data_IF_383563524442
#
_entry.id   IF_383563524442
#
_cell.length_a   1.000
_cell.length_b   1.000
_cell.length_c   1.000
_cell.angle_alpha   90.00
_cell.angle_beta   90.00
_cell.angle_gamma   90.00
#
_symmetry.space_group_name_H-M   'P 1'
#
loop_
_entity.id
_entity.type
_entity.pdbx_description
1 polymer ?
#
# COMPACT_ATOMS: atom_id res chain seq x y z
N UNK A 1 -9.38 4.57 -18.29
CA UNK A 1 -7.95 5.41 -17.89
C UNK A 1 -6.96 4.59 -17.49
N UNK A 2 -5.60 4.12 -17.76
CA UNK A 2 -4.67 3.04 -17.81
C UNK A 2 -4.98 2.68 -16.00
N UNK A 3 -5.14 3.57 -15.27
CA UNK A 3 -5.02 2.74 -13.91
C UNK A 3 -6.38 3.41 -13.02
N UNK A 4 -7.21 2.76 -13.49
CA UNK A 4 -8.57 3.28 -12.98
C UNK A 4 -9.04 1.79 -11.90
N UNK A 5 -8.82 0.75 -12.72
CA UNK A 5 -8.75 -0.67 -11.51
C UNK A 5 -7.89 -0.39 -10.10
N UNK A 6 -6.67 -0.34 -10.32
CA UNK A 6 -5.76 0.07 -9.67
C UNK A 6 -5.98 0.90 -8.58
N UNK A 7 -6.41 2.16 -9.03
CA UNK A 7 -7.54 2.96 -7.71
C UNK A 7 -8.82 2.49 -7.37
N UNK A 8 -9.37 2.05 -7.98
CA UNK A 8 -10.18 1.29 -7.33
C UNK A 8 -10.02 0.18 -6.15
N UNK A 9 -9.05 -0.82 -6.35
CA UNK A 9 -8.49 -1.99 -5.38
C UNK A 9 -7.64 -1.32 -4.56
N UNK A 10 -7.24 -0.07 -4.46
CA UNK A 10 -6.65 0.96 -3.60
C UNK A 10 -7.42 1.94 -2.38
N UNK A 11 -8.68 1.58 -3.20
CA UNK A 11 -9.64 2.22 -2.44
C UNK A 11 -10.55 1.41 -1.63
N UNK A 12 -10.97 -0.15 -1.90
CA UNK A 12 -11.38 -0.81 -1.35
C UNK A 12 -10.23 -1.63 -0.44
N UNK A 13 -8.91 -1.48 -0.76
CA UNK A 13 -8.38 -1.55 0.62
C UNK A 13 -8.65 -0.82 1.43
N UNK A 14 -8.27 0.38 1.69
CA UNK A 14 -8.42 1.57 2.45
C UNK A 14 -9.65 1.11 3.64
N UNK A 15 -10.28 0.61 3.37
CA UNK A 15 -11.59 0.62 4.02
C UNK A 15 -11.38 -0.29 5.11
N UNK A 16 -10.44 -1.23 4.76
CA UNK A 16 -10.19 -2.32 5.63
C UNK A 16 -8.97 -2.13 6.79
N UNK A 17 -8.43 -0.69 6.56
CA UNK A 17 -7.26 0.11 7.38
C UNK A 17 -7.53 -0.19 9.23
N UNK A 18 -6.94 -0.86 9.70
CA UNK A 18 -6.67 -0.82 11.09
C UNK A 18 -6.15 0.70 12.36
N UNK A 19 -7.01 1.79 11.79
CA UNK A 19 -6.43 3.18 12.60
C UNK A 19 -7.38 3.52 13.92
N UNK A 20 -7.25 2.46 14.51
CA UNK A 20 -7.99 3.34 15.70
C UNK A 20 -6.94 4.28 16.72
N UNK A 21 -5.93 4.64 16.40
CA UNK A 21 -5.30 5.96 17.02
C UNK A 21 -5.29 7.15 16.03
N UNK A 22 -4.76 7.41 14.93
CA UNK A 22 -4.88 8.24 13.99
C UNK A 22 -6.40 8.71 13.38
N UNK A 23 -7.21 7.85 13.52
CA UNK A 23 -8.22 7.42 12.11
C UNK A 23 -7.81 7.77 10.71
N UNK A 24 -6.59 8.18 10.48
CA UNK A 24 -6.22 8.46 9.19
C UNK A 24 -6.01 6.71 8.27
N UNK A 25 -6.68 6.78 7.46
CA UNK A 25 -6.82 5.46 7.10
C UNK A 25 -6.40 5.25 5.44
N UNK A 26 -5.65 4.48 5.26
CA UNK A 26 -4.55 5.14 3.78
C UNK A 26 -5.20 3.34 3.01
N UNK A 27 -4.77 3.43 1.56
CA UNK A 27 -4.43 2.18 1.35
C UNK A 27 -4.11 1.84 -0.01
N UNK A 28 -3.55 1.14 -0.26
CA UNK A 28 -2.19 0.96 -1.43
C UNK A 28 -3.01 -0.47 -2.70
N UNK A 29 -3.03 -0.82 -3.81
CA UNK A 29 -3.11 -1.58 -4.49
C UNK A 29 -1.62 -1.79 -5.51
N UNK A 30 -1.25 -2.96 -5.09
CA UNK A 30 0.20 -3.40 -5.98
C UNK A 30 0.25 -4.06 -6.98
N UNK A 31 0.23 -3.67 -8.35
CA UNK A 31 0.42 -4.37 -9.83
C UNK A 31 1.22 -5.29 -9.68
N UNK A 32 1.71 -6.49 -9.94
CA UNK A 32 2.58 -7.52 -10.28
C UNK A 32 2.70 -7.71 -11.67
N UNK A 33 3.69 -8.21 -12.35
CA UNK A 33 3.71 -8.70 -14.04
C UNK A 33 2.81 -9.24 -14.75
N UNK A 34 2.58 -10.48 -13.62
CA UNK A 34 1.77 -11.31 -14.36
C UNK A 34 0.06 -11.02 -14.14
N UNK A 35 0.01 -9.53 -13.77
CA UNK A 35 -1.68 -8.97 -13.58
C UNK A 35 -2.16 -9.51 -12.01
N UNK A 36 -1.62 -9.89 -11.38
CA UNK A 36 -1.96 -10.45 -10.04
C UNK A 36 -2.00 -8.76 -9.07
N UNK A 37 -3.06 -8.26 -8.54
CA UNK A 37 -3.29 -7.42 -7.60
C UNK A 37 -3.09 -7.91 -5.95
N UNK A 38 -2.05 -7.25 -5.17
CA UNK A 38 -1.75 -7.14 -3.99
C UNK A 38 -2.48 -5.55 -3.13
N UNK A 39 -3.47 -5.68 -2.18
CA UNK A 39 -4.24 -4.97 -1.62
C UNK A 39 -3.44 -4.54 -0.05
N UNK A 40 -3.05 -3.69 -0.18
CA UNK A 40 -2.53 -3.01 1.41
C UNK A 40 -2.99 -2.21 2.32
N UNK A 41 -3.44 -2.24 3.08
CA UNK A 41 -3.84 -0.85 4.09
C UNK A 41 -2.87 -0.67 5.54
N UNK A 42 -3.37 0.52 6.13
CA UNK A 42 -2.16 0.83 7.48
C UNK A 42 -3.11 -0.10 8.67
N UNK A 43 -1.89 -0.24 9.06
CA UNK A 43 -1.93 -1.54 10.78
C UNK A 43 -1.32 -0.52 11.95
N UNK A 44 -2.32 -0.35 12.70
CA UNK A 44 -2.00 0.85 14.17
C UNK A 44 -1.27 0.02 14.83
N UNK A 45 -1.09 0.41 15.76
CA UNK A 45 -0.48 -0.18 16.98
C UNK A 45 -0.25 0.75 18.02
N UNK A 46 -0.96 0.67 19.36
CA UNK A 46 -0.38 1.28 20.60
C UNK A 46 1.02 1.86 20.98
N UNK A 47 1.73 0.77 20.09
CA UNK A 47 3.41 1.19 20.31
C UNK A 47 3.48 1.52 18.73
N UNK A 48 3.43 3.27 18.92
CA UNK A 48 3.13 3.59 17.39
C UNK A 48 4.53 3.56 16.54
N UNK A 49 5.73 3.06 16.94
CA UNK A 49 6.92 2.63 16.32
C UNK A 49 6.80 1.56 15.27
N UNK A 50 5.83 0.84 15.92
CA UNK A 50 5.03 -0.56 14.98
C UNK A 50 4.23 -0.38 13.92
N UNK A 51 3.46 0.76 14.02
CA UNK A 51 2.61 1.32 12.86
C UNK A 51 3.02 0.19 11.12
N UNK A 52 2.42 -0.40 10.77
CA UNK A 52 2.85 -0.65 9.17
C UNK A 52 2.26 0.51 8.23
N UNK A 53 2.39 0.92 7.28
CA UNK A 53 1.89 1.95 6.23
C UNK A 53 1.59 1.10 5.33
N UNK A 54 0.31 1.17 4.26
CA UNK A 54 -0.38 0.41 3.59
C UNK A 54 0.40 -0.04 2.41
N UNK A 55 1.36 0.78 2.00
CA UNK A 55 2.69 0.46 0.52
C UNK A 55 3.30 -0.93 1.18
N UNK A 56 4.22 -0.57 2.37
CA UNK A 56 4.58 -1.91 3.00
C UNK A 56 3.63 -2.51 3.26
N UNK A 57 2.62 -2.53 3.69
CA UNK A 57 1.66 -4.28 3.26
C UNK A 57 1.51 -4.90 2.39
N UNK A 58 1.52 -3.91 1.11
CA UNK A 58 1.33 -4.21 -0.40
C UNK A 58 2.46 -5.47 -0.78
N UNK A 59 3.58 -4.64 -0.28
CA UNK A 59 4.51 -5.54 -1.22
C UNK A 59 4.57 -6.38 -0.08
N UNK A 60 4.51 -6.38 1.33
CA UNK A 60 5.13 -7.59 2.43
C UNK A 60 4.01 -8.88 2.23
N UNK A 61 2.95 -8.44 1.59
CA UNK A 61 1.61 -9.44 1.25
C UNK A 61 2.24 -10.05 -0.04
N UNK A 62 3.31 -9.16 -0.90
CA UNK A 62 3.15 -10.12 -1.80
C UNK A 62 4.63 -10.93 -2.10
N UNK A 63 5.79 -10.22 -1.53
CA UNK A 63 6.54 -11.04 -1.21
C UNK A 63 6.35 -12.37 -0.39
N UNK A 64 5.68 -12.37 0.66
CA UNK A 64 4.78 -13.58 1.51
C UNK A 64 4.23 -14.56 0.24
N UNK A 65 3.47 -14.16 -0.80
CA UNK A 65 3.13 -14.78 -1.35
C UNK A 65 3.94 -15.39 -2.60
N UNK A 66 5.33 -15.00 -2.86
CA UNK A 66 6.74 -15.54 -3.31
C UNK A 66 7.10 -14.93 -4.27
N UNK A 67 6.52 -13.40 -4.70
CA UNK A 67 6.71 -12.27 -5.78
C UNK A 67 8.33 -12.15 -5.42
N UNK A 68 9.02 -11.75 -6.08
CA UNK A 68 10.61 -11.21 -6.08
C UNK A 68 10.34 -9.36 -5.58
N UNK A 69 11.66 -8.88 -5.36
CA UNK A 69 12.21 -7.58 -6.05
C UNK A 69 11.89 -7.51 -7.60
N UNK A 70 11.24 -6.56 -7.86
CA UNK A 70 11.21 -6.30 -9.83
C UNK A 70 10.15 -6.86 -10.16
N UNK A 71 9.30 -7.76 -10.00
CA UNK A 71 8.13 -8.48 -10.01
C UNK A 71 6.80 -7.40 -10.24
N UNK A 72 7.16 -6.37 -9.87
CA UNK A 72 5.79 -5.27 -10.02
C UNK A 72 5.85 -4.13 -11.34
N UNK A 73 4.46 -3.76 -11.21
CA UNK A 73 4.51 -3.07 -12.56
C UNK A 73 3.74 -1.84 -12.15
N UNK A 74 3.40 -1.61 -10.81
CA UNK A 74 2.51 -0.74 -10.60
C UNK A 74 2.17 -0.28 -9.29
N UNK A 75 2.61 0.76 -8.33
CA UNK A 75 1.37 0.90 -7.12
C UNK A 75 0.81 2.28 -7.21
N UNK A 76 -0.72 2.17 -6.65
CA UNK A 76 -1.68 2.66 -6.46
C UNK A 76 -1.61 2.69 -4.78
N UNK A 77 -1.77 4.37 -4.41
CA UNK A 77 -1.58 4.98 -2.83
C UNK A 77 -3.05 5.38 -2.77
N UNK A 78 -4.30 5.73 -1.98
CA UNK A 78 -5.30 6.69 -1.29
C UNK A 78 -5.11 6.49 -0.12
N UNK A 79 -5.46 7.91 0.21
CA UNK A 79 -5.83 8.77 1.57
C UNK A 79 -6.31 9.67 1.39
N UNK A 80 -6.89 9.85 2.74
CA UNK A 80 -7.90 11.52 2.94
C UNK A 80 -6.93 12.86 2.67
N UNK A 81 -6.48 13.15 1.76
CA UNK A 81 -6.12 14.37 1.49
C UNK A 81 -6.09 15.47 0.31
N UNK A 82 -5.98 16.73 0.50
CA UNK A 82 -6.38 17.47 -0.55
C UNK A 82 -5.57 17.09 -1.73
N UNK A 83 -4.86 16.96 -2.02
CA UNK A 83 -4.29 16.30 -3.39
C UNK A 83 -3.94 14.69 -2.93
N UNK A 84 -3.49 14.42 -4.06
CA UNK A 84 -2.67 12.97 -3.54
C UNK A 84 -1.53 12.60 -2.98
N UNK A 85 -2.09 11.41 -2.34
CA UNK A 85 -1.08 11.33 -0.81
C UNK A 85 0.56 11.26 -0.95
N UNK A 86 1.18 11.69 -0.30
CA UNK A 86 2.74 11.22 -0.49
C UNK A 86 3.43 10.10 0.15
N UNK A 87 4.08 9.11 -0.24
CA UNK A 87 4.71 8.19 0.66
C UNK A 87 5.43 8.61 1.71
N UNK A 88 5.68 8.18 2.77
CA UNK A 88 6.74 8.65 3.89
C UNK A 88 7.32 8.35 3.24
N UNK A 89 9.13 8.41 4.07
CA UNK A 89 10.04 8.42 3.87
C UNK A 89 10.91 6.39 3.59
N UNK A 90 9.79 6.09 5.12
CA UNK A 90 10.04 4.50 5.21
C UNK A 90 9.52 3.73 3.99
N UNK A 91 8.16 4.10 4.05
CA UNK A 91 8.04 3.40 2.07
C UNK A 91 8.68 3.92 1.03
N UNK A 92 8.99 5.03 0.66
CA UNK A 92 9.44 5.39 -0.58
C UNK A 92 11.02 4.29 -0.44
N UNK A 93 11.82 4.03 0.76
CA UNK A 93 12.60 3.15 0.72
C UNK A 93 12.79 1.74 0.35
N UNK A 94 11.31 1.09 0.71
CA UNK A 94 10.89 -0.56 0.44
C UNK A 94 10.41 -0.62 -0.89
N UNK A 95 9.78 0.86 -1.52
CA UNK A 95 9.40 0.80 -2.99
C UNK A 95 10.84 1.04 -3.88
N UNK A 96 11.70 1.75 -3.37
CA UNK A 96 12.89 1.78 -4.24
C UNK A 96 13.65 0.59 -3.89
N UNK A 97 13.73 -0.39 -2.73
CA UNK A 97 14.25 -1.48 -2.81
C UNK A 97 13.77 -2.55 -3.57
N UNK A 98 12.27 -2.68 -3.55
CA UNK A 98 11.42 -3.94 -4.06
C UNK A 98 10.88 -3.43 -5.33
N UNK A 99 10.37 -2.27 -5.41
CA UNK A 99 10.08 -2.15 -6.67
C UNK A 99 10.42 -2.27 -8.16
#
# INVERSE_FOLDING_TARGET
MKYDKLIAEARAARELAYTPYSKFQVGAALECKDGRIFRGCNVENASYGLCNCAERTAFFSAIAHGYKPGDFTALAVIGQTDGPIAPCGACRQVVLELG
#
